data_IF_212327722673
#
_entry.id   IF_212327722673
#
_cell.length_a   1.000
_cell.length_b   1.000
_cell.length_c   1.000
_cell.angle_alpha   90.00
_cell.angle_beta   90.00
_cell.angle_gamma   90.00
#
_symmetry.space_group_name_H-M   'P 1'
#
loop_
_entity.id
_entity.type
_entity.pdbx_description
1 polymer ?
#
# COMPACT_ATOMS: atom_id res chain seq x y z
N UNK A 1 5.41 -8.89 6.55
CA UNK A 1 4.34 -8.76 7.22
C UNK A 1 3.32 -7.56 6.75
N UNK A 2 3.68 -6.04 6.35
CA UNK A 2 2.79 -4.71 6.33
C UNK A 2 1.79 -5.48 5.38
N UNK A 3 2.21 -5.76 4.07
CA UNK A 3 1.29 -6.52 3.24
C UNK A 3 0.72 -7.20 3.74
N UNK A 4 0.55 -8.30 4.58
CA UNK A 4 -0.41 -9.51 4.81
C UNK A 4 -1.01 -8.60 5.99
N UNK A 5 -1.17 -7.86 7.21
CA UNK A 5 -1.60 -6.94 8.01
C UNK A 5 -2.45 -6.08 7.30
N UNK A 6 -2.18 -5.41 5.81
CA UNK A 6 -3.14 -4.42 5.04
C UNK A 6 -4.44 -4.69 4.97
N UNK A 7 -4.22 -6.19 4.25
CA UNK A 7 -4.86 -7.40 3.62
C UNK A 7 -6.01 -8.15 4.49
N UNK A 8 -5.74 -8.72 5.61
CA UNK A 8 -5.80 -9.03 6.78
C UNK A 8 -7.09 -8.08 6.99
N UNK A 9 -7.15 -6.93 7.26
CA UNK A 9 -7.46 -5.92 7.72
C UNK A 9 -8.54 -5.47 6.78
N UNK A 10 -8.15 -4.92 5.76
CA UNK A 10 -9.05 -4.54 4.45
C UNK A 10 -10.18 -5.72 4.22
N UNK A 11 -10.01 -7.07 4.40
CA UNK A 11 -10.22 -8.37 3.89
C UNK A 11 -11.78 -8.40 5.16
N UNK A 12 -11.77 -8.34 5.95
CA UNK A 12 -12.66 -8.10 7.35
C UNK A 12 -13.73 -7.34 7.04
N UNK A 13 -13.44 -5.57 6.29
CA UNK A 13 -14.21 -4.96 5.95
C UNK A 13 -14.70 -5.67 4.44
N UNK A 14 -14.63 -5.67 3.61
CA UNK A 14 -14.87 -6.36 2.34
C UNK A 14 -16.05 -7.79 3.01
N UNK A 15 -15.71 -8.62 3.27
CA UNK A 15 -16.59 -9.65 4.36
C UNK A 15 -17.94 -9.19 4.31
N UNK A 16 -17.90 -8.32 5.56
CA UNK A 16 -18.32 -7.10 6.36
C UNK A 16 -19.65 -7.14 5.68
N UNK A 17 -18.61 -5.94 4.49
CA UNK A 17 -19.68 -5.34 3.34
C UNK A 17 -20.56 -6.59 2.48
N UNK A 18 -19.90 -7.64 1.88
CA UNK A 18 -20.32 -8.34 1.05
C UNK A 18 -21.49 -9.05 1.32
N UNK A 19 -22.06 -9.31 2.42
CA UNK A 19 -23.10 -9.91 2.87
C UNK A 19 -24.49 -8.27 2.55
N UNK A 20 -24.27 -7.31 3.12
CA UNK A 20 -25.32 -6.51 2.68
C UNK A 20 -25.48 -6.05 1.53
N UNK A 21 -24.47 -5.57 0.68
CA UNK A 21 -24.14 -5.21 -0.86
C UNK A 21 -23.02 -5.91 -1.38
N UNK A 22 -23.66 -7.33 -2.10
CA UNK A 22 -22.68 -8.22 -2.55
C UNK A 22 -21.86 -7.20 -4.26
N UNK A 23 -22.51 -6.12 -4.44
CA UNK A 23 -22.21 -5.52 -5.89
C UNK A 23 -21.47 -4.70 -5.89
N UNK A 24 -20.88 -4.38 -4.65
CA UNK A 24 -19.85 -3.59 -3.97
C UNK A 24 -18.50 -4.17 -4.00
N UNK A 25 -18.21 -5.38 -4.03
CA UNK A 25 -16.98 -6.26 -3.69
C UNK A 25 -15.59 -5.41 -4.65
N UNK A 26 -16.34 -5.99 -5.83
CA UNK A 26 -15.06 -5.23 -6.45
C UNK A 26 -14.48 -4.50 -6.93
N UNK A 27 -15.73 -3.32 -6.20
CA UNK A 27 -14.64 -1.73 -6.13
C UNK A 27 -14.09 -1.91 -4.75
N UNK A 28 -14.26 -2.35 -3.75
CA UNK A 28 -13.44 -2.56 -2.61
C UNK A 28 -12.48 -3.53 -2.73
N UNK A 29 -11.76 -4.21 -3.82
CA UNK A 29 -11.06 -4.81 -3.58
C UNK A 29 -9.73 -3.67 -4.34
N UNK A 30 -9.76 -2.42 -4.46
CA UNK A 30 -8.20 -2.07 -4.43
C UNK A 30 -7.89 -1.90 -3.41
N UNK A 31 -7.89 -1.62 -2.42
CA UNK A 31 -7.44 -1.35 -0.87
C UNK A 31 -6.36 -2.83 -0.83
N UNK A 32 -6.79 -3.98 -1.22
CA UNK A 32 -6.18 -5.35 -0.75
C UNK A 32 -4.81 -5.28 -1.68
N UNK A 33 -5.05 -4.64 -3.41
CA UNK A 33 -3.87 -4.53 -4.25
C UNK A 33 -3.04 -3.65 -3.45
N UNK A 34 -3.52 -2.42 -3.44
CA UNK A 34 -2.57 -1.68 -2.86
C UNK A 34 -1.57 -2.04 -1.63
N UNK A 35 -2.20 -2.92 -0.34
CA UNK A 35 -1.50 -3.66 0.29
C UNK A 35 -0.71 -4.83 -0.23
N UNK A 36 -1.12 -5.07 -1.37
CA UNK A 36 -0.25 -6.17 -1.57
C UNK A 36 1.12 -5.28 -2.68
N UNK A 37 1.23 -4.69 -2.95
CA UNK A 37 1.88 -3.74 -3.85
C UNK A 37 3.67 -3.64 -3.21
N UNK A 38 3.26 -3.40 -1.43
CA UNK A 38 4.10 -3.43 -0.72
C UNK A 38 5.29 -4.72 -0.42
N UNK A 39 4.75 -5.40 -0.89
CA UNK A 39 5.61 -6.65 -0.56
C UNK A 39 6.54 -6.85 -1.92
N UNK A 40 6.45 -6.18 -3.38
CA UNK A 40 7.23 -6.04 -4.57
C UNK A 40 8.03 -5.39 -4.07
N UNK A 41 8.33 -4.09 -3.56
CA UNK A 41 9.19 -3.16 -3.13
C UNK A 41 10.35 -4.15 -2.02
N UNK A 42 9.72 -4.56 -1.22
CA UNK A 42 10.48 -5.62 -0.59
C UNK A 42 11.41 -6.04 -1.41
N UNK A 43 10.72 -7.57 -2.26
CA UNK A 43 11.36 -8.58 -3.23
C UNK A 43 12.45 -7.92 -3.98
N UNK A 44 12.00 -6.66 -5.08
CA UNK A 44 13.27 -5.98 -5.72
C UNK A 44 14.41 -5.77 -4.93
N UNK A 45 14.11 -4.95 -3.55
CA UNK A 45 15.06 -4.47 -2.60
C UNK A 45 16.18 -5.80 -2.37
N UNK A 46 15.27 -7.03 -1.73
CA UNK A 46 16.42 -8.09 -1.91
C UNK A 46 16.83 -8.55 -3.18
N UNK A 47 16.33 -8.89 -3.93
CA UNK A 47 17.05 -9.03 -5.63
C UNK A 47 18.09 -8.19 -6.17
N UNK A 48 18.02 -6.76 -5.74
CA UNK A 48 19.37 -5.72 -5.81
C UNK A 48 20.80 -5.99 -4.96
N UNK A 49 20.30 -5.89 -4.19
CA UNK A 49 21.05 -6.30 -2.48
C UNK A 49 21.71 -7.37 -3.38
N UNK A 50 21.60 -8.89 -3.53
CA UNK A 50 21.97 -9.87 -3.82
C UNK A 50 22.72 -10.13 -5.29
N UNK A 51 22.62 -8.68 -5.97
CA UNK A 51 23.29 -8.59 -7.31
C UNK A 51 24.05 -7.92 -6.94
N UNK A 52 24.65 -7.58 -6.06
CA UNK A 52 25.51 -6.17 -5.48
C UNK A 52 27.00 -7.30 -4.70
N UNK A 53 26.48 -8.24 -4.17
CA UNK A 53 27.46 -9.06 -2.89
C UNK A 53 28.59 -9.94 -4.05
N UNK A 54 29.37 -9.17 -4.20
CA UNK A 54 30.94 -9.82 -5.03
C UNK A 54 31.19 -11.13 -4.40
N UNK A 55 31.52 -11.78 -5.19
CA UNK A 55 32.82 -13.05 -4.35
C UNK A 55 33.83 -13.06 -3.57
N UNK A 56 34.07 -13.43 -2.30
CA UNK A 56 35.48 -13.13 -2.13
C UNK A 56 36.61 -14.18 -2.92
N UNK A 57 37.67 -13.23 -3.01
CA UNK A 57 38.87 -13.59 -4.35
C UNK A 57 39.49 -14.69 -3.03
N UNK A 58 39.80 -15.42 -4.17
CA UNK A 58 40.73 -16.65 -4.23
C UNK A 58 42.36 -16.72 -2.91
N UNK A 59 42.59 -15.26 -3.06
CA UNK A 59 43.86 -14.90 -1.90
C UNK A 59 43.78 -13.81 -0.10
N UNK A 60 41.94 -14.76 0.25
CA UNK A 60 41.86 -14.65 1.24
C UNK A 60 41.40 -13.03 2.01
N UNK A 61 41.60 -12.13 0.93
CA UNK A 61 41.64 -10.91 1.57
C UNK A 61 40.05 -10.54 1.31
N UNK A 62 39.40 -9.79 2.20
CA UNK A 62 37.89 -9.31 2.46
C UNK A 62 37.54 -8.20 1.22
N UNK A 63 37.42 -8.61 0.28
CA UNK A 63 36.60 -7.86 -0.89
C UNK A 63 35.00 -7.00 -0.32
N UNK A 64 35.00 -7.54 0.31
CA UNK A 64 33.60 -7.14 0.91
C UNK A 64 34.03 -5.87 2.58
N UNK A 65 34.02 -4.45 2.25
CA UNK A 65 34.28 -4.07 3.58
C UNK A 65 33.02 -3.97 4.97
N UNK A 66 33.22 -4.06 6.31
CA UNK A 66 32.70 -3.29 6.93
C UNK A 66 31.27 -2.40 6.31
N UNK A 67 32.11 -1.46 6.54
CA UNK A 67 30.95 -0.47 5.33
C UNK A 67 29.92 -0.47 4.27
N UNK A 68 30.22 -1.46 3.71
CA UNK A 68 29.07 -2.17 2.49
C UNK A 68 28.32 -2.59 3.19
N UNK A 69 28.84 -3.73 4.05
CA UNK A 69 28.14 -4.60 5.36
C UNK A 69 27.05 -3.66 5.73
N UNK A 70 27.06 -2.81 6.65
CA UNK A 70 26.24 -2.20 7.18
C UNK A 70 25.41 -1.55 5.82
N UNK A 71 25.62 -0.75 5.29
CA UNK A 71 25.18 -0.43 4.16
C UNK A 71 23.97 -1.13 3.79
N UNK A 72 24.52 -2.21 3.49
CA UNK A 72 22.75 -3.01 2.70
C UNK A 72 21.87 -3.58 4.22
N UNK A 73 22.41 -3.71 4.72
CA UNK A 73 21.93 -3.97 6.64
C UNK A 73 20.72 -2.90 6.78
N UNK A 74 21.32 -1.53 6.40
CA UNK A 74 20.39 -0.32 6.95
C UNK A 74 19.65 -0.13 5.70
N UNK A 75 19.81 -0.21 4.71
CA UNK A 75 19.10 -0.39 3.09
C UNK A 75 17.86 -1.21 3.07
N UNK A 76 18.09 -2.70 3.76
CA UNK A 76 17.32 -3.56 3.69
C UNK A 76 16.31 -3.10 5.17
N UNK A 77 16.77 -2.44 5.97
CA UNK A 77 15.90 -2.47 7.42
C UNK A 77 15.02 -0.76 7.24
N UNK A 78 15.47 -0.26 6.23
CA UNK A 78 14.36 1.24 5.71
C UNK A 78 13.41 0.92 5.48
N UNK A 79 13.44 0.16 4.14
CA UNK A 79 12.69 -0.09 3.34
C UNK A 79 11.46 -1.36 4.05
N UNK A 80 11.82 -1.97 4.40
CA UNK A 80 11.38 -2.93 5.52
C UNK A 80 10.38 -2.45 6.24
N UNK A 81 11.03 -1.69 7.54
CA UNK A 81 10.44 -0.73 8.43
C UNK A 81 9.46 0.20 7.72
N UNK A 82 9.64 0.95 6.57
CA UNK A 82 8.66 1.88 5.86
C UNK A 82 7.59 1.27 5.07
N UNK A 83 8.11 -0.01 4.65
CA UNK A 83 6.54 -1.02 3.78
C UNK A 83 5.96 -1.89 5.24
N UNK A 84 6.65 -1.77 6.36
CA UNK A 84 5.66 -2.04 7.13
C UNK A 84 4.54 -1.40 8.02
N UNK A 85 4.88 0.02 8.13
CA UNK A 85 4.74 1.03 8.46
C UNK A 85 3.18 1.98 7.23
N UNK A 86 3.84 1.95 6.07
CA UNK A 86 2.98 2.20 5.09
C UNK A 86 2.01 1.20 4.63
N UNK A 87 1.97 -0.58 5.01
CA UNK A 87 0.67 -1.46 4.66
C UNK A 87 -0.26 -1.35 6.22
N UNK A 88 0.34 -1.50 7.41
CA UNK A 88 -0.24 -1.12 8.50
C UNK A 88 -1.83 0.27 8.15
N UNK A 89 -0.64 1.12 7.78
CA UNK A 89 -1.59 2.32 7.55
C UNK A 89 -2.64 2.22 6.57
N UNK A 90 -2.69 1.41 5.30
CA UNK A 90 -3.38 1.31 4.40
C UNK A 90 -3.95 0.29 4.79
N UNK A 91 -4.24 -0.54 5.29
CA UNK A 91 -5.04 -1.66 6.37
C UNK A 91 -5.62 -1.01 7.04
N UNK A 92 -5.69 0.23 7.36
CA UNK A 92 -6.68 0.40 8.95
C UNK A 92 -7.43 1.82 7.69
N UNK A 93 -6.75 2.44 7.04
CA UNK A 93 -7.52 3.38 6.26
C UNK A 93 -8.63 2.58 5.28
N UNK A 94 -8.20 1.53 4.84
CA UNK A 94 -9.16 0.45 3.99
C UNK A 94 -10.13 -0.07 4.81
N UNK A 95 -9.76 -0.11 5.83
CA UNK A 95 -11.43 -0.95 6.77
C UNK A 95 -12.13 0.33 6.98
N UNK A 96 -11.90 1.34 7.57
CA UNK A 96 -12.73 2.63 7.52
C UNK A 96 -13.34 3.14 6.47
N UNK A 97 -12.37 3.27 5.08
CA UNK A 97 -13.07 3.96 3.77
C UNK A 97 -14.27 2.89 3.21
N UNK A 98 -13.56 1.11 3.65
CA UNK A 98 -14.78 0.34 2.90
C UNK A 98 -16.19 0.13 3.48
N UNK A 99 -16.29 0.29 4.90
CA UNK A 99 -17.58 0.67 5.70
C UNK A 99 -18.33 1.64 5.39
N UNK A 100 -17.64 3.09 5.30
CA UNK A 100 -17.83 4.22 5.00
C UNK A 100 -18.69 4.57 3.64
N UNK A 101 -18.11 3.46 2.42
CA UNK A 101 -18.72 3.24 1.40
C UNK A 101 -19.63 2.46 1.23
N UNK A 102 -19.54 1.25 2.26
CA UNK A 102 -21.03 0.68 2.17
C UNK A 102 -22.16 1.08 2.60
N UNK A 103 -21.81 1.60 3.55
CA UNK A 103 -23.14 2.67 4.39
C UNK A 103 -23.77 3.69 3.74
N UNK A 104 -23.32 4.16 2.80
CA UNK A 104 -23.77 5.41 1.99
C UNK A 104 -24.74 4.74 0.64
N UNK A 105 -23.86 3.50 0.25
CA UNK A 105 -24.70 2.57 -0.48
C UNK A 105 -26.09 2.27 -0.14
N UNK A 106 -25.40 2.16 0.82
CA UNK A 106 -26.70 1.16 1.59
C UNK A 106 -27.95 2.30 1.77
N UNK A 107 -27.80 3.29 2.39
CA UNK A 107 -28.86 4.45 2.25
C UNK A 107 -29.42 5.07 1.36
N UNK A 108 -28.53 4.95 0.07
CA UNK A 108 -28.95 5.28 -1.22
C UNK A 108 -29.91 3.92 -1.58
N UNK A 109 -29.89 2.79 -1.02
CA UNK A 109 -30.87 2.12 -2.06
C UNK A 109 -31.95 1.74 -1.19
N UNK A 110 -31.93 1.84 0.45
CA UNK A 110 -33.19 2.23 0.85
C UNK A 110 -34.22 3.14 1.48
N UNK A 111 -33.69 4.28 0.83
CA UNK A 111 -34.39 5.82 0.84
C UNK A 111 -35.61 5.78 1.03
N UNK A 112 -37.21 6.30 1.65
CA UNK A 112 -38.28 6.10 0.81
C UNK A 112 -38.83 6.64 -0.46
N UNK A 113 -39.59 6.22 -1.32
CA UNK A 113 -39.64 6.89 -2.47
C UNK A 113 -40.64 7.82 -2.43
N UNK A 114 -40.92 8.24 -1.28
CA UNK A 114 -41.64 9.88 -1.38
C UNK A 114 -40.26 10.56 -1.35
N UNK A 115 -39.36 10.35 -0.66
CA UNK A 115 -38.37 11.37 -1.14
C UNK A 115 -37.47 11.65 -2.49
N UNK A 116 -38.03 10.49 -2.75
CA UNK A 116 -37.58 10.49 -4.18
C UNK A 116 -38.05 11.42 -5.70
N UNK A 117 -39.29 11.98 -5.04
CA UNK A 117 -40.46 12.42 -5.79
C UNK A 117 -40.20 14.32 -5.20
N UNK A 118 -39.65 14.74 -3.96
CA UNK A 118 -39.74 15.96 -3.34
C UNK A 118 -38.38 16.34 -3.14
N UNK A 119 -37.58 15.95 -4.14
CA UNK A 119 -36.43 16.28 -4.84
C UNK A 119 -36.21 15.93 -6.22
N UNK A 120 -37.45 15.93 -6.83
CA UNK A 120 -38.07 16.43 -8.36
C UNK A 120 -37.99 17.70 -8.73
N UNK A 121 -37.91 18.35 -8.05
CA UNK A 121 -37.63 20.15 -8.63
C UNK A 121 -36.63 20.28 -9.85
N UNK A 122 -36.64 19.97 -11.08
CA UNK A 122 -35.80 20.16 -12.37
C UNK A 122 -34.39 20.23 -12.06
N UNK A 123 -33.62 19.11 -12.98
CA UNK A 123 -32.46 19.19 -13.39
C UNK A 123 -31.66 18.26 -12.57
N UNK A 124 -31.54 17.31 -13.34
CA UNK A 124 -29.96 16.78 -13.15
C UNK A 124 -30.00 15.25 -12.33
N UNK A 125 -29.58 13.92 -12.51
CA UNK A 125 -29.04 12.84 -12.39
C UNK A 125 -28.74 12.77 -10.99
N UNK A 126 -28.73 12.96 -9.87
CA UNK A 126 -27.95 12.60 -8.57
C UNK A 126 -28.32 10.72 -8.06
N UNK A 127 -27.91 10.08 -9.09
CA UNK A 127 -27.35 8.59 -8.65
C UNK A 127 -25.72 8.87 -9.19
N UNK A 128 -24.70 8.86 -7.99
CA UNK A 128 -23.38 8.52 -8.51
C UNK A 128 -22.89 9.51 -7.31
N UNK A 129 -23.00 10.80 -6.82
CA UNK A 129 -22.09 11.49 -6.21
C UNK A 129 -21.20 11.12 -4.83
N UNK A 130 -22.15 10.95 -4.31
CA UNK A 130 -21.74 10.50 -2.63
C UNK A 130 -21.00 9.52 -2.17
N UNK A 131 -21.10 8.25 -2.78
CA UNK A 131 -20.54 6.78 -2.35
C UNK A 131 -19.24 7.12 -3.73
N UNK A 132 -19.24 7.69 -4.73
CA UNK A 132 -17.86 7.69 -5.49
C UNK A 132 -17.14 8.61 -4.79
N UNK A 133 -17.19 9.69 -4.36
CA UNK A 133 -16.51 10.79 -3.75
C UNK A 133 -16.09 10.06 -2.25
N UNK A 134 -16.71 9.29 -1.75
CA UNK A 134 -16.04 8.42 -0.30
C UNK A 134 -15.25 7.72 -0.69
N UNK A 135 -15.62 6.75 -1.83
CA UNK A 135 -14.30 5.79 -2.83
C UNK A 135 -12.98 6.47 -3.20
N UNK A 136 -13.19 7.76 -3.80
CA UNK A 136 -12.32 8.40 -4.59
C UNK A 136 -11.16 9.03 -2.82
N UNK A 137 -12.15 9.62 -2.20
CA UNK A 137 -10.90 9.91 -1.04
C UNK A 137 -10.51 8.63 -0.12
N UNK A 138 -11.01 7.67 0.06
CA UNK A 138 -10.88 6.27 0.76
C UNK A 138 -9.60 5.66 -0.09
N UNK A 139 -9.53 6.25 -1.61
CA UNK A 139 -8.20 5.85 -2.49
C UNK A 139 -7.22 6.31 -2.03
N UNK A 140 -7.61 7.99 -2.09
CA UNK A 140 -6.26 8.75 -2.38
C UNK A 140 -5.53 8.99 -1.33
N UNK A 141 -6.49 8.32 -0.08
CA UNK A 141 -5.40 8.32 1.32
C UNK A 141 -4.73 7.06 1.27
N UNK A 142 -4.73 6.03 0.36
CA UNK A 142 -4.07 4.92 0.51
C UNK A 142 -2.78 4.93 -0.72
N UNK A 143 -3.42 5.94 -1.36
CA UNK A 143 -2.29 6.47 -2.88
C UNK A 143 -0.95 7.09 -1.67
N UNK A 144 -0.99 7.78 -1.02
CA UNK A 144 -0.80 8.55 -0.15
C UNK A 144 0.22 7.64 0.76
N UNK A 145 -0.23 7.16 1.40
CA UNK A 145 -0.26 6.06 2.45
C UNK A 145 1.29 4.93 1.87
N UNK A 146 0.72 4.53 0.40
CA UNK A 146 1.98 3.71 -0.39
C UNK A 146 2.93 4.46 -0.47
N UNK A 147 3.00 5.96 -0.93
CA UNK A 147 4.44 6.34 -1.19
C UNK A 147 5.40 6.51 -0.39
N UNK A 148 4.87 6.45 1.07
CA UNK A 148 5.72 5.97 2.03
C UNK A 148 6.84 4.94 1.62
N UNK A 149 6.31 3.77 1.57
CA UNK A 149 7.09 2.37 1.31
C UNK A 149 7.72 2.65 -0.07
N UNK A 150 7.76 3.47 -1.04
CA UNK A 150 8.38 3.76 -2.37
C UNK A 150 9.36 4.30 -2.02
N UNK A 151 9.45 5.50 -0.99
CA UNK A 151 10.31 6.37 -0.32
C UNK A 151 11.46 6.05 0.02
N UNK A 152 11.32 4.88 1.04
CA UNK A 152 11.99 3.68 1.69
C UNK A 152 12.73 3.09 0.87
N UNK A 153 12.15 2.41 -0.57
CA UNK A 153 12.78 1.73 -1.25
C UNK A 153 13.53 2.85 -1.94
N UNK A 154 13.47 4.02 -2.64
CA UNK A 154 14.34 4.68 -3.27
C UNK A 154 15.59 4.60 -2.56
N UNK A 155 15.69 5.04 -1.28
CA UNK A 155 16.58 5.54 -0.27
C UNK A 155 17.00 4.27 -0.02
N UNK A 156 16.71 3.18 -0.14
CA UNK A 156 17.38 1.74 -0.31
C UNK A 156 18.26 1.60 -1.32
N UNK A 157 17.41 2.23 -2.40
CA UNK A 157 18.88 1.80 -3.73
C UNK A 157 20.23 2.82 -3.66
N UNK A 158 19.72 3.97 -3.69
CA UNK A 158 20.33 4.90 -3.63
C UNK A 158 21.35 4.64 -2.08
N UNK A 159 21.41 3.56 -1.47
CA UNK A 159 22.32 3.31 -0.52
C UNK A 159 22.69 2.24 -0.72
N UNK A 160 22.45 1.25 -2.02
CA UNK A 160 22.87 0.03 -2.74
C UNK A 160 23.88 0.59 -3.68
N UNK A 161 23.87 1.19 -3.94
CA UNK A 161 24.64 2.33 -5.49
C UNK A 161 26.26 3.00 -4.98
N UNK A 162 26.10 2.66 -3.82
CA UNK A 162 27.54 3.84 -2.99
C UNK A 162 28.53 2.60 -3.19
N UNK A 163 28.72 2.19 -4.13
CA UNK A 163 30.80 1.46 -4.11
C UNK A 163 31.58 2.37 -3.69
N UNK A 164 32.29 2.21 -1.99
CA UNK A 164 33.77 2.29 -1.84
C UNK A 164 34.80 1.47 -1.86
N UNK A 165 35.68 2.30 -3.41
CA UNK A 165 37.02 1.41 -3.81
C UNK A 165 37.72 1.83 -2.05
N UNK A 166 38.17 0.44 -1.43
CA UNK A 166 39.89 1.05 -0.68
C UNK A 166 40.65 1.49 -1.38
N UNK A 167 40.84 2.67 -1.52
CA UNK A 167 42.17 3.12 -2.76
C UNK A 167 43.26 3.03 -1.13
N UNK A 168 43.97 1.59 -1.62
CA UNK A 168 45.11 1.18 -0.93
C UNK A 168 46.48 2.70 -0.65
N UNK A 169 46.50 3.29 -0.29
CA UNK A 169 47.27 4.03 0.31
C UNK A 169 49.07 2.85 1.21
#
# INVERSE_FOLDING_TARGET
MGAAYGTAKAGVGIMKSGVLCPELIWKNLIPIIMAGVNGIYGLITAIIILNNITQPNVDGFRVYSLYTGFGHMAAGLCCGLCGMASGMCIGVSGDAGIRAFTQVDWQSKNAPRKVRGMVGGAGGKKKGGSAESVFVGSVLIQVFGGNLALYGMITAIILTQTYYQCVDG
#
